data_IF_045304208020
#
_entry.id   IF_045304208020
#
_cell.length_a   1.000
_cell.length_b   1.000
_cell.length_c   1.000
_cell.angle_alpha   90.00
_cell.angle_beta   90.00
_cell.angle_gamma   90.00
#
_symmetry.space_group_name_H-M   'P 1'
#
loop_
_entity.id
_entity.type
_entity.pdbx_description
1 polymer ?
#
# COMPACT_ATOMS: atom_id res chain seq x y z
N UNK A 1 31.28 72.87 5.74
CA UNK A 1 32.51 73.70 5.28
C UNK A 1 33.90 72.21 5.37
N UNK A 2 34.49 72.63 4.10
CA UNK A 2 35.78 71.92 4.05
C UNK A 2 35.89 70.54 4.24
N UNK A 3 35.93 69.61 2.64
CA UNK A 3 36.61 69.92 1.67
C UNK A 3 37.53 68.74 2.10
N UNK A 4 37.37 67.29 1.20
CA UNK A 4 38.17 66.47 0.85
C UNK A 4 39.93 66.57 0.38
N UNK A 5 40.75 65.61 0.35
CA UNK A 5 41.04 64.84 -1.14
C UNK A 5 41.70 64.04 -1.05
N UNK A 6 41.68 63.19 -2.30
CA UNK A 6 41.77 62.28 -2.96
C UNK A 6 43.31 62.11 -2.91
N UNK A 7 44.06 60.58 -2.90
CA UNK A 7 45.31 60.19 -4.01
C UNK A 7 45.26 58.43 -3.68
N UNK A 8 45.26 57.63 -4.62
CA UNK A 8 45.89 57.50 -5.87
C UNK A 8 46.94 56.48 -5.66
N UNK A 9 47.09 55.34 -6.58
CA UNK A 9 48.18 54.34 -6.85
C UNK A 9 47.60 53.41 -6.67
N UNK A 10 47.59 52.40 -7.81
CA UNK A 10 47.87 51.70 -9.00
C UNK A 10 48.97 50.51 -8.28
N UNK A 11 48.33 49.49 -9.10
CA UNK A 11 48.88 48.46 -9.78
C UNK A 11 49.85 47.38 -9.36
N UNK A 12 49.55 46.10 -9.37
CA UNK A 12 50.17 45.30 -9.20
C UNK A 12 49.54 43.66 -9.77
N UNK A 13 49.53 42.79 -10.85
CA UNK A 13 48.99 42.32 -11.43
C UNK A 13 50.25 41.02 -10.87
N UNK A 14 49.64 39.91 -10.78
CA UNK A 14 50.36 38.03 -11.00
C UNK A 14 49.65 37.43 -10.96
N UNK A 15 50.08 37.01 -12.48
CA UNK A 15 49.44 35.59 -13.02
C UNK A 15 49.85 34.09 -12.58
N UNK A 16 48.89 33.15 -12.57
CA UNK A 16 49.25 31.93 -13.03
C UNK A 16 49.03 31.11 -11.24
N UNK A 17 48.38 30.33 -11.27
CA UNK A 17 48.37 28.92 -12.28
C UNK A 17 47.06 27.94 -11.41
N UNK A 18 46.28 27.42 -12.45
CA UNK A 18 45.55 26.66 -12.23
C UNK A 18 46.07 24.94 -12.55
N UNK A 19 45.80 24.09 -11.53
CA UNK A 19 45.99 22.71 -11.82
C UNK A 19 44.77 22.15 -12.84
N UNK A 20 44.81 21.36 -13.81
CA UNK A 20 44.08 20.31 -14.21
C UNK A 20 43.00 19.79 -13.69
N UNK A 21 41.83 19.42 -14.11
CA UNK A 21 41.11 18.24 -13.65
C UNK A 21 41.15 16.83 -14.27
N UNK A 22 41.85 15.92 -12.85
CA UNK A 22 41.58 15.12 -13.34
C UNK A 22 42.02 13.95 -11.84
N UNK A 23 40.62 14.00 -11.28
CA UNK A 23 40.55 12.70 -10.54
C UNK A 23 39.36 13.15 -9.43
N UNK A 24 37.76 13.34 -10.28
CA UNK A 24 36.70 13.44 -9.51
C UNK A 24 35.75 12.55 -10.07
N UNK A 25 36.47 11.43 -11.05
CA UNK A 25 34.67 11.21 -12.00
C UNK A 25 35.02 9.26 -11.31
N UNK A 26 35.12 8.74 -10.58
CA UNK A 26 35.54 7.26 -10.13
C UNK A 26 34.57 7.11 -8.42
N UNK A 27 33.64 8.08 -7.88
CA UNK A 27 33.04 7.68 -6.61
C UNK A 27 32.14 8.05 -7.16
N UNK A 28 31.05 8.42 -8.48
CA UNK A 28 29.96 8.67 -8.56
C UNK A 28 28.73 7.25 -9.00
N UNK A 29 29.55 6.20 -8.95
CA UNK A 29 28.98 5.03 -9.57
C UNK A 29 28.42 3.55 -8.50
N UNK A 30 28.32 4.18 -7.12
CA UNK A 30 27.90 3.01 -6.21
C UNK A 30 27.46 4.06 -5.37
N UNK A 31 26.07 4.35 -5.86
CA UNK A 31 24.91 4.67 -4.99
C UNK A 31 23.63 5.29 -5.82
N UNK A 32 23.06 3.86 -5.91
CA UNK A 32 21.95 4.19 -6.81
C UNK A 32 21.18 2.70 -7.36
N UNK A 33 20.77 1.93 -5.97
CA UNK A 33 19.97 0.65 -6.09
C UNK A 33 19.46 0.77 -4.22
N UNK A 34 18.86 1.60 -4.21
CA UNK A 34 17.75 1.18 -2.75
C UNK A 34 16.18 1.10 -3.58
N UNK A 35 15.94 0.26 -3.56
CA UNK A 35 14.53 -0.60 -4.09
C UNK A 35 13.59 -0.05 -3.43
N UNK A 36 12.83 0.92 -3.58
CA UNK A 36 11.63 1.18 -2.86
C UNK A 36 10.49 -0.42 -2.89
N UNK A 37 10.23 -0.70 -2.00
CA UNK A 37 9.52 -1.49 -1.85
C UNK A 37 8.46 -0.96 -2.10
N UNK A 38 7.87 -0.70 -2.81
CA UNK A 38 6.14 -0.47 -2.82
C UNK A 38 6.11 -0.75 -4.56
N UNK A 39 5.35 -1.75 -4.21
CA UNK A 39 4.59 -2.69 -5.68
C UNK A 39 5.86 -3.12 -6.45
N UNK A 40 6.23 -4.40 -6.26
CA UNK A 40 7.33 -5.05 -6.65
C UNK A 40 6.48 -5.40 -8.05
N UNK A 41 5.94 -4.41 -9.33
CA UNK A 41 5.86 -5.74 -10.91
C UNK A 41 7.05 -6.60 -11.07
N UNK A 42 6.98 -7.99 -10.77
CA UNK A 42 8.13 -8.97 -11.30
C UNK A 42 7.44 -8.83 -12.98
N UNK A 43 8.15 -8.01 -13.64
CA UNK A 43 8.02 -8.16 -15.19
C UNK A 43 9.31 -9.64 -15.49
N UNK A 44 8.68 -10.78 -16.22
CA UNK A 44 9.61 -11.71 -16.45
C UNK A 44 9.21 -11.64 -17.48
N UNK A 45 10.99 -11.10 -18.61
CA UNK A 45 11.33 -11.53 -19.20
C UNK A 45 12.14 -12.14 -20.12
N UNK A 46 11.41 -12.75 -21.16
CA UNK A 46 11.66 -13.76 -21.35
C UNK A 46 13.39 -13.69 -22.23
N UNK A 47 14.41 -14.51 -21.51
CA UNK A 47 15.62 -14.55 -22.32
C UNK A 47 15.42 -16.14 -23.45
N UNK A 48 15.73 -16.20 -24.10
CA UNK A 48 15.89 -17.02 -25.16
C UNK A 48 17.43 -17.74 -25.30
N UNK A 49 17.71 -18.49 -24.18
CA UNK A 49 19.03 -19.03 -24.49
C UNK A 49 19.06 -20.68 -25.30
N UNK A 50 19.78 -21.53 -25.98
CA UNK A 50 19.82 -22.48 -26.34
C UNK A 50 20.04 -23.87 -25.54
N UNK A 51 18.71 -24.47 -25.25
CA UNK A 51 19.01 -25.78 -24.65
C UNK A 51 19.92 -26.44 -24.83
N UNK A 52 21.08 -27.17 -24.03
CA UNK A 52 21.67 -28.52 -24.44
C UNK A 52 21.08 -29.85 -23.77
N UNK A 53 21.00 -30.26 -24.47
CA UNK A 53 20.25 -31.74 -24.10
C UNK A 53 20.50 -32.36 -23.18
N UNK A 54 20.05 -32.98 -22.58
CA UNK A 54 20.55 -34.44 -21.17
C UNK A 54 20.12 -35.15 -21.72
N UNK A 55 20.94 -36.33 -21.89
CA UNK A 55 20.39 -38.15 -21.88
C UNK A 55 19.50 -38.41 -21.05
N UNK A 56 19.00 -39.35 -21.27
CA UNK A 56 17.97 -40.49 -20.16
C UNK A 56 18.99 -41.02 -19.65
N UNK A 57 18.38 -41.63 -18.06
CA UNK A 57 19.25 -42.67 -17.61
C UNK A 57 17.92 -43.50 -17.72
N UNK A 58 18.10 -44.89 -17.79
CA UNK A 58 17.55 -46.24 -17.74
C UNK A 58 17.16 -46.47 -16.14
N UNK A 59 15.65 -46.84 -16.94
CA UNK A 59 15.31 -48.04 -15.80
C UNK A 59 14.26 -47.71 -14.57
N UNK A 60 13.13 -47.48 -14.78
CA UNK A 60 12.11 -48.43 -13.82
C UNK A 60 10.47 -48.51 -14.70
N UNK A 61 9.96 -49.44 -14.08
CA UNK A 61 9.35 -50.99 -14.70
C UNK A 61 7.98 -49.71 -14.35
N UNK A 62 7.54 -49.92 -15.39
CA UNK A 62 5.76 -49.50 -14.77
C UNK A 62 4.95 -50.60 -14.36
N UNK A 63 4.67 -50.59 -12.91
CA UNK A 63 3.63 -51.36 -12.96
C UNK A 63 1.79 -51.23 -13.52
N UNK A 64 1.18 -51.89 -14.03
CA UNK A 64 -0.29 -51.77 -14.50
C UNK A 64 -1.25 -50.90 -13.32
N UNK A 65 -1.88 -49.96 -13.84
CA UNK A 65 -2.64 -49.07 -13.00
C UNK A 65 -4.19 -49.73 -13.61
N UNK A 66 -4.37 -50.76 -12.40
CA UNK A 66 -6.27 -51.39 -12.82
C UNK A 66 -6.86 -50.13 -12.27
N UNK A 67 -7.55 -49.82 -13.28
CA UNK A 67 -9.51 -49.32 -13.23
C UNK A 67 -10.44 -49.62 -12.51
N UNK A 68 -10.33 -48.81 -10.71
CA UNK A 68 -11.06 -49.41 -10.29
C UNK A 68 -12.16 -48.09 -10.49
N UNK A 69 -13.36 -48.69 -10.21
CA UNK A 69 -14.32 -48.35 -10.28
C UNK A 69 -14.73 -46.39 -9.49
N UNK A 70 -15.28 -45.51 -10.64
CA UNK A 70 -15.97 -44.10 -10.19
C UNK A 70 -16.96 -44.43 -9.23
N UNK A 71 -16.28 -43.84 -7.79
CA UNK A 71 -16.79 -43.10 -6.49
C UNK A 71 -17.05 -41.76 -7.24
N UNK A 72 -18.78 -41.62 -7.32
CA UNK A 72 -18.97 -40.18 -7.48
C UNK A 72 -17.99 -39.03 -6.66
N UNK A 73 -17.34 -38.33 -6.84
CA UNK A 73 -17.14 -37.32 -6.44
C UNK A 73 -17.96 -36.15 -5.88
N UNK A 74 -18.36 -36.07 -4.18
CA UNK A 74 -19.44 -34.87 -3.82
C UNK A 74 -19.55 -34.08 -5.29
N UNK A 75 -20.65 -33.62 -5.57
CA UNK A 75 -20.61 -32.32 -6.71
C UNK A 75 -20.79 -31.27 -5.64
N UNK A 76 -20.08 -30.65 -5.75
CA UNK A 76 -19.57 -29.23 -5.08
C UNK A 76 -20.84 -28.46 -6.29
N UNK A 77 -21.96 -28.42 -5.96
CA UNK A 77 -22.51 -27.03 -6.36
C UNK A 77 -21.91 -25.61 -6.77
N UNK A 78 -21.23 -26.13 -8.11
CA UNK A 78 -20.65 -24.80 -9.33
C UNK A 78 -21.59 -23.77 -9.12
N UNK A 79 -21.86 -23.30 -8.21
CA UNK A 79 -23.16 -21.78 -8.20
C UNK A 79 -22.51 -21.11 -9.57
N UNK A 80 -22.64 -20.84 -10.67
CA UNK A 80 -22.47 -19.48 -11.23
C UNK A 80 -21.61 -18.15 -11.08
N UNK A 81 -20.04 -18.39 -11.46
CA UNK A 81 -19.41 -17.88 -10.21
C UNK A 81 -19.41 -16.31 -11.63
N UNK A 82 -19.89 -16.11 -12.48
CA UNK A 82 -20.31 -14.57 -13.33
C UNK A 82 -21.14 -14.00 -12.93
N UNK A 83 -22.30 -14.65 -11.83
CA UNK A 83 -23.07 -13.84 -11.01
C UNK A 83 -22.48 -12.40 -10.26
N UNK A 84 -21.25 -12.22 -9.81
CA UNK A 84 -20.98 -11.64 -9.45
C UNK A 84 -20.03 -10.28 -10.38
N UNK A 85 -19.91 -10.23 -11.68
CA UNK A 85 -19.05 -9.44 -12.33
C UNK A 85 -20.01 -8.25 -12.28
N UNK A 86 -21.22 -8.26 -12.57
CA UNK A 86 -22.57 -7.24 -12.29
C UNK A 86 -22.24 -6.13 -11.08
N UNK A 87 -21.65 -6.56 -9.97
CA UNK A 87 -20.95 -5.98 -9.17
C UNK A 87 -19.45 -5.22 -8.74
N UNK A 88 -18.51 -5.37 -9.89
CA UNK A 88 -17.53 -4.89 -9.55
C UNK A 88 -17.72 -4.03 -11.38
N UNK A 89 -16.41 -2.75 -10.95
CA UNK A 89 -16.26 -2.06 -11.68
C UNK A 89 -14.55 -1.79 -11.94
N UNK A 90 -14.35 -1.45 -13.16
CA UNK A 90 -13.21 -0.25 -13.36
C UNK A 90 -12.66 0.77 -12.90
N UNK A 91 -11.90 0.79 -11.93
CA UNK A 91 -11.44 2.33 -11.67
C UNK A 91 -10.00 2.61 -12.42
N UNK A 92 -10.46 3.53 -12.67
CA UNK A 92 -9.44 4.75 -13.91
C UNK A 92 -9.24 6.14 -12.94
N UNK A 93 -7.98 6.27 -12.31
CA UNK A 93 -7.74 7.11 -11.56
C UNK A 93 -6.68 8.44 -12.06
N UNK A 94 -6.49 9.53 -12.08
CA UNK A 94 -5.57 10.35 -11.98
C UNK A 94 -5.40 11.68 -11.20
N UNK A 95 -3.98 11.47 -10.86
CA UNK A 95 -3.50 12.12 -10.24
C UNK A 95 -2.72 13.24 -10.56
N UNK A 96 -2.23 14.10 -9.85
CA UNK A 96 -1.83 15.25 -10.33
C UNK A 96 0.02 14.67 -10.12
N UNK A 97 0.97 15.09 -11.22
CA UNK A 97 1.73 14.39 -11.09
C UNK A 97 2.87 14.97 -10.43
N UNK A 98 2.85 16.24 -9.55
CA UNK A 98 3.15 17.15 -8.37
C UNK A 98 2.91 16.66 -7.27
N UNK A 99 1.60 16.06 -7.13
CA UNK A 99 1.35 15.14 -5.68
C UNK A 99 2.20 14.60 -4.78
N UNK A 100 2.40 14.36 -3.99
CA UNK A 100 3.17 13.38 -2.75
C UNK A 100 2.54 12.00 -3.07
N UNK A 101 1.45 11.51 -3.62
CA UNK A 101 1.81 9.84 -3.62
C UNK A 101 1.48 9.75 -5.28
N UNK A 102 1.84 10.61 -6.22
CA UNK A 102 2.36 10.38 -7.04
C UNK A 102 4.03 9.88 -7.46
N UNK A 103 5.13 10.20 -6.68
CA UNK A 103 5.91 9.64 -6.91
C UNK A 103 6.58 8.37 -6.45
N UNK A 104 5.41 8.05 -5.67
CA UNK A 104 5.46 6.60 -5.51
C UNK A 104 4.62 5.49 -6.08
N UNK A 105 3.08 5.86 -6.02
CA UNK A 105 2.28 5.09 -7.08
C UNK A 105 1.65 5.45 -7.96
N UNK A 106 2.38 6.35 -9.11
CA UNK A 106 2.48 6.63 -9.95
C UNK A 106 1.14 8.28 -10.22
N UNK A 107 1.06 8.39 -11.60
CA UNK A 107 -0.42 9.26 -11.94
C UNK A 107 -1.29 8.73 -12.29
N UNK A 108 -1.17 7.91 -13.17
CA UNK A 108 -2.38 6.99 -13.67
C UNK A 108 -2.48 5.42 -12.94
N UNK A 109 -3.89 5.74 -12.40
CA UNK A 109 -3.73 4.30 -11.35
C UNK A 109 -4.72 3.39 -11.57
N UNK A 110 -5.27 2.31 -11.94
CA UNK A 110 -5.87 1.78 -12.19
C UNK A 110 -6.18 0.38 -11.25
N UNK A 111 -7.40 -0.05 -11.00
CA UNK A 111 -8.11 -0.84 -10.05
C UNK A 111 -9.29 -1.22 -10.64
N UNK A 112 -9.63 -1.98 -8.98
CA UNK A 112 -11.30 -2.69 -8.96
C UNK A 112 -11.95 -1.74 -7.94
N UNK A 113 -13.22 -1.68 -8.65
CA UNK A 113 -13.96 -1.33 -7.21
C UNK A 113 -15.27 -1.89 -7.14
N UNK A 114 -15.85 -2.00 -6.70
CA UNK A 114 -17.19 -2.57 -5.67
C UNK A 114 -18.30 -1.95 -5.71
N UNK A 115 -19.51 -2.35 -5.90
CA UNK A 115 -20.71 -1.49 -6.11
C UNK A 115 -20.92 -1.70 -4.51
N UNK A 116 -21.41 -0.84 -3.84
CA UNK A 116 -22.17 -0.69 -2.88
C UNK A 116 -23.62 0.16 -2.54
N UNK A 117 -24.03 0.82 -3.58
CA UNK A 117 -25.28 1.46 -3.58
C UNK A 117 -24.90 1.86 -5.54
N UNK A 118 -26.22 2.49 -5.36
CA UNK A 118 -26.82 2.87 -7.24
C UNK A 118 -25.47 4.18 -7.68
N UNK A 119 -24.48 4.80 -6.46
CA UNK A 119 -23.58 5.78 -7.20
C UNK A 119 -22.25 5.39 -6.02
N UNK A 120 -22.12 4.47 -5.34
CA UNK A 120 -21.47 4.53 -4.63
C UNK A 120 -20.47 3.26 -4.64
N UNK A 121 -19.27 3.68 -5.08
CA UNK A 121 -18.19 2.33 -4.86
C UNK A 121 -16.81 2.55 -4.21
N UNK A 122 -16.87 1.27 -3.54
CA UNK A 122 -15.95 0.92 -2.20
C UNK A 122 -14.57 0.73 -2.88
N UNK A 123 -13.42 0.94 -2.91
CA UNK A 123 -12.09 0.11 -3.21
C UNK A 123 -11.03 0.68 -2.13
N UNK A 124 -9.84 0.15 -2.62
CA UNK A 124 -8.53 0.58 -1.83
C UNK A 124 -8.18 1.88 -2.38
N UNK A 125 -7.63 2.39 -0.99
CA UNK A 125 -7.96 4.05 -1.27
C UNK A 125 -6.23 4.91 -1.82
N UNK A 126 -5.20 3.94 -2.01
CA UNK A 126 -4.64 4.15 -2.83
C UNK A 126 -4.68 4.45 -4.02
N UNK A 127 -5.42 3.16 -4.85
CA UNK A 127 -6.25 4.05 -6.06
C UNK A 127 -6.99 5.88 -6.52
N UNK A 128 -6.98 5.92 -5.32
CA UNK A 128 -7.87 7.96 -5.02
C UNK A 128 -7.25 8.32 -4.53
N UNK A 129 -5.85 7.97 -3.75
CA UNK A 129 -5.64 9.25 -2.67
C UNK A 129 -5.02 9.94 -4.09
N UNK A 130 -5.15 11.22 -3.39
CA UNK A 130 -4.90 13.02 -4.40
C UNK A 130 -5.41 12.84 -5.47
N UNK A 131 -6.32 11.80 -6.36
CA UNK A 131 -6.93 11.69 -7.42
C UNK A 131 -7.81 12.68 -7.67
N UNK A 132 -7.59 13.63 -9.10
CA UNK A 132 -7.98 15.10 -9.56
C UNK A 132 -9.63 14.53 -10.01
N UNK A 133 -9.56 13.55 -10.91
CA UNK A 133 -10.21 12.54 -11.92
C UNK A 133 -10.27 10.97 -11.08
N UNK A 134 -11.22 9.92 -11.11
CA UNK A 134 -12.01 9.75 -11.33
C UNK A 134 -12.90 8.73 -12.45
N UNK A 135 -12.83 7.77 -13.25
CA UNK A 135 -13.96 7.27 -14.51
C UNK A 135 -13.74 6.02 -13.72
N UNK A 136 -15.18 5.13 -13.44
CA UNK A 136 -15.53 4.43 -12.99
C UNK A 136 -16.21 3.72 -14.44
N UNK A 137 -16.14 2.44 -14.77
CA UNK A 137 -16.24 1.68 -16.13
C UNK A 137 -17.13 0.55 -15.58
N UNK A 138 -18.60 0.47 -15.79
CA UNK A 138 -19.32 -1.04 -15.15
C UNK A 138 -18.84 -2.50 -16.30
N UNK A 139 -19.39 -3.17 -15.57
CA UNK A 139 -19.42 -4.59 -16.59
C UNK A 139 -19.79 -4.51 -17.81
N UNK A 140 -21.20 -3.40 -17.91
CA UNK A 140 -21.47 -3.39 -18.92
C UNK A 140 -21.21 -2.56 -20.30
N UNK A 141 -19.65 -1.40 -19.84
CA UNK A 141 -18.44 -0.81 -20.41
C UNK A 141 -19.43 0.39 -20.32
N UNK A 142 -20.01 0.71 -19.44
CA UNK A 142 -20.78 2.01 -19.73
C UNK A 142 -19.79 2.52 -18.65
N UNK A 143 -18.92 4.26 -18.81
CA UNK A 143 -18.53 4.76 -18.40
C UNK A 143 -18.85 6.19 -17.60
N UNK A 144 -18.43 6.19 -16.48
CA UNK A 144 -19.15 7.50 -15.89
C UNK A 144 -18.22 8.14 -15.05
N UNK A 145 -17.93 9.42 -15.12
CA UNK A 145 -17.46 10.15 -14.50
C UNK A 145 -17.75 9.93 -12.88
N UNK A 146 -16.91 10.20 -12.06
CA UNK A 146 -17.15 9.92 -10.69
C UNK A 146 -15.94 11.00 -9.65
N UNK A 147 -16.01 11.24 -8.62
CA UNK A 147 -15.31 11.89 -7.87
C UNK A 147 -14.52 10.81 -6.29
N UNK A 148 -13.63 11.08 -5.51
CA UNK A 148 -13.29 10.92 -4.25
C UNK A 148 -14.56 10.94 -3.64
N UNK A 149 -14.96 10.10 -2.87
CA UNK A 149 -16.14 10.74 -1.60
C UNK A 149 -15.86 10.44 -0.39
N UNK A 150 -14.04 9.72 -0.33
CA UNK A 150 -13.90 9.64 1.17
C UNK A 150 -12.23 8.59 1.40
N UNK A 151 -11.89 8.79 2.25
CA UNK A 151 -11.03 8.04 2.18
C UNK A 151 -9.86 7.79 3.78
N UNK A 152 -10.33 6.79 4.13
CA UNK A 152 -9.12 6.56 5.42
C UNK A 152 -7.88 6.02 5.64
N UNK A 153 -7.11 7.05 6.39
CA UNK A 153 -5.42 6.13 6.28
C UNK A 153 -5.30 5.15 7.13
N UNK A 154 -6.41 5.04 7.98
CA UNK A 154 -6.16 3.86 9.29
C UNK A 154 -6.36 2.66 8.93
N UNK A 155 -7.46 2.22 7.76
CA UNK A 155 -7.79 1.17 7.13
C UNK A 155 -7.05 1.54 5.80
N UNK A 156 -7.04 1.99 5.12
CA UNK A 156 -6.76 2.11 3.24
C UNK A 156 -8.28 2.50 2.66
N UNK A 157 -9.43 1.89 2.67
CA UNK A 157 -10.51 2.23 2.33
C UNK A 157 -10.76 3.39 1.27
N UNK A 158 -10.92 3.09 0.36
CA UNK A 158 -11.20 4.59 -0.49
C UNK A 158 -12.96 4.57 -1.08
N UNK A 159 -13.45 5.51 -0.91
CA UNK A 159 -15.04 5.28 -1.32
C UNK A 159 -15.18 6.43 -2.75
N UNK A 160 -15.54 6.02 -3.53
CA UNK A 160 -15.70 6.64 -4.70
C UNK A 160 -17.53 7.05 -5.30
N UNK A 161 -17.63 8.33 -5.04
CA UNK A 161 -19.03 8.79 -6.19
C UNK A 161 -19.02 9.04 -7.45
N UNK A 162 -20.10 8.10 -7.85
CA UNK A 162 -20.64 8.53 -10.10
C UNK A 162 -21.69 9.51 -9.62
N UNK A 163 -21.50 10.21 -10.78
CA UNK A 163 -21.93 11.57 -11.04
C UNK A 163 -23.70 10.99 -11.95
N UNK A 164 -23.49 9.58 -12.50
CA UNK A 164 -25.10 8.90 -12.84
C UNK A 164 -25.09 7.52 -12.04
N UNK A 165 -26.26 7.34 -11.77
CA UNK A 165 -26.08 5.88 -11.39
C UNK A 165 -25.60 5.00 -12.40
N UNK A 166 -25.39 3.62 -11.70
CA UNK A 166 -24.59 2.46 -11.75
C UNK A 166 -25.35 2.07 -12.46
N UNK A 167 -25.14 0.72 -13.46
CA UNK A 167 -26.27 -0.05 -13.76
C UNK A 167 -25.89 -1.73 -13.20
N UNK A 168 -24.89 -1.82 -12.63
CA UNK A 168 -24.64 -3.21 -11.55
C UNK A 168 -25.42 -3.29 -10.27
N UNK A 169 -25.24 -4.40 -10.01
CA UNK A 169 -25.59 -4.45 -8.53
C UNK A 169 -25.03 -4.41 -7.49
N UNK A 170 -25.67 -4.17 -6.06
CA UNK A 170 -24.72 -3.57 -4.87
C UNK A 170 -24.58 -5.02 -4.52
N UNK A 171 -23.51 -5.06 -3.93
CA UNK A 171 -22.70 -5.99 -3.22
C UNK A 171 -22.82 -6.09 -1.42
N UNK A 172 -23.42 -6.76 -0.73
CA UNK A 172 -24.06 -7.08 0.39
C UNK A 172 -22.33 -6.80 1.49
N UNK A 173 -22.52 -6.00 2.65
CA UNK A 173 -21.47 -6.36 3.58
C UNK A 173 -21.83 -7.51 4.22
N UNK A 174 -20.59 -8.69 4.25
CA UNK A 174 -20.62 -9.73 4.85
C UNK A 174 -20.09 -9.29 6.88
N UNK A 175 -19.89 -10.20 6.91
CA UNK A 175 -19.28 -10.33 8.60
C UNK A 175 -17.82 -10.91 8.27
N UNK A 176 -16.64 -9.74 7.76
CA UNK A 176 -15.34 -10.28 8.37
C UNK A 176 -14.70 -11.02 9.29
N UNK A 177 -15.22 -10.89 10.70
CA UNK A 177 -14.73 -11.40 12.12
C UNK A 177 -15.25 -12.76 11.88
N UNK A 178 -16.02 -13.46 11.15
CA UNK A 178 -16.10 -14.98 11.37
C UNK A 178 -15.33 -15.34 10.37
N UNK A 179 -14.63 -14.57 9.46
CA UNK A 179 -13.58 -15.53 8.51
C UNK A 179 -12.30 -16.10 9.28
N UNK A 180 -12.41 -17.59 8.78
CA UNK A 180 -11.14 -17.92 9.77
C UNK A 180 -10.39 -18.73 8.78
N UNK A 181 -9.32 -19.27 9.00
CA UNK A 181 -8.27 -20.04 8.63
C UNK A 181 -8.63 -21.51 7.88
N UNK A 182 -8.05 -21.33 6.67
CA UNK A 182 -8.68 -22.89 5.65
C UNK A 182 -10.14 -22.67 5.31
N UNK A 183 -10.78 -21.22 5.11
CA UNK A 183 -12.08 -21.31 4.87
C UNK A 183 -12.05 -21.13 3.55
N UNK A 184 -12.76 -21.45 2.66
CA UNK A 184 -13.08 -21.34 0.96
C UNK A 184 -13.22 -20.01 0.82
N UNK A 185 -12.92 -19.25 -0.01
CA UNK A 185 -13.54 -17.49 -0.83
C UNK A 185 -12.92 -18.02 -2.10
N UNK A 186 -14.34 -16.91 -2.52
CA UNK A 186 -14.24 -16.23 -3.91
C UNK A 186 -13.48 -14.82 -4.13
N UNK A 187 -12.62 -14.68 -5.04
CA UNK A 187 -12.21 -13.61 -5.36
C UNK A 187 -12.66 -12.76 -7.12
N UNK A 188 -13.10 -11.47 -6.75
CA UNK A 188 -13.27 -11.08 -8.51
C UNK A 188 -12.76 -9.66 -8.34
N UNK A 189 -11.49 -9.59 -9.46
CA UNK A 189 -11.31 -8.54 -9.58
C UNK A 189 -11.68 -7.95 -11.22
N UNK A 190 -11.63 -6.48 -11.79
CA UNK A 190 -12.49 -6.32 -12.72
C UNK A 190 -11.46 -6.92 -14.32
N UNK A 191 -12.11 -7.23 -14.77
CA UNK A 191 -12.01 -7.71 -16.12
C UNK A 191 -11.35 -9.28 -16.17
N UNK A 192 -11.69 -10.05 -14.82
CA UNK A 192 -11.84 -11.30 -14.81
C UNK A 192 -13.41 -11.71 -15.41
N UNK A 193 -13.53 -12.82 -16.30
CA UNK A 193 -14.62 -13.75 -16.65
C UNK A 193 -15.15 -13.76 -15.55
N UNK A 194 -14.79 -14.64 -14.86
CA UNK A 194 -15.67 -15.06 -13.17
C UNK A 194 -14.51 -15.27 -12.13
N UNK A 195 -15.59 -15.14 -10.40
CA UNK A 195 -14.54 -15.65 -9.38
C UNK A 195 -13.30 -16.59 -9.36
N UNK A 196 -12.59 -16.23 -8.22
CA UNK A 196 -11.62 -17.38 -8.46
C UNK A 196 -11.37 -17.57 -6.99
N UNK A 197 -11.46 -19.24 -6.86
CA UNK A 197 -11.77 -19.41 -5.70
C UNK A 197 -9.92 -20.09 -4.82
N UNK A 198 -10.37 -19.37 -3.80
CA UNK A 198 -9.08 -19.11 -3.15
C UNK A 198 -9.10 -19.42 -1.49
N UNK A 199 -8.16 -19.65 -0.48
CA UNK A 199 -8.32 -20.38 0.74
C UNK A 199 -7.58 -19.10 1.52
N UNK A 200 -8.44 -18.85 2.69
CA UNK A 200 -8.10 -17.85 3.73
C UNK A 200 -6.27 -19.05 4.65
N UNK A 201 -5.31 -17.79 4.78
CA UNK A 201 -4.04 -18.69 5.08
C UNK A 201 -4.02 -18.44 6.42
N UNK A 202 -3.98 -17.37 7.03
CA UNK A 202 -3.86 -16.36 8.26
C UNK A 202 -4.68 -15.35 8.44
N UNK A 203 -4.59 -14.66 9.92
CA UNK A 203 -5.38 -13.98 10.36
C UNK A 203 -4.19 -13.31 10.92
N UNK A 204 -3.01 -13.00 10.87
CA UNK A 204 -1.98 -12.10 11.71
C UNK A 204 -1.27 -10.60 11.19
N UNK A 205 -1.01 -10.14 12.27
CA UNK A 205 -1.03 -8.90 12.40
C UNK A 205 -0.33 -8.61 10.92
N UNK A 206 -0.87 -6.93 10.85
CA UNK A 206 0.67 -6.79 9.36
C UNK A 206 0.64 -4.84 9.76
N UNK A 207 1.97 -5.00 9.63
CA UNK A 207 2.45 -3.53 9.92
C UNK A 207 3.23 -3.41 8.04
N UNK A 208 3.32 -1.77 7.78
CA UNK A 208 3.78 -1.10 6.84
C UNK A 208 4.50 0.12 7.12
N UNK A 209 5.99 0.13 6.15
CA UNK A 209 6.84 1.23 6.77
C UNK A 209 5.86 2.75 7.08
N UNK A 210 4.80 2.97 6.06
CA UNK A 210 4.53 4.30 6.07
C UNK A 210 3.31 4.44 6.67
N UNK A 211 3.41 4.06 7.84
CA UNK A 211 2.69 4.27 9.11
C UNK A 211 1.26 3.66 8.98
N UNK A 212 1.32 2.16 8.95
CA UNK A 212 0.47 1.00 8.50
C UNK A 212 0.14 0.36 9.13
N UNK A 213 -1.08 -0.13 9.91
CA UNK A 213 -1.34 -1.20 10.81
C UNK A 213 -2.65 -1.82 11.03
N UNK A 214 -2.44 -3.07 10.37
CA UNK A 214 -4.21 -3.61 10.42
C UNK A 214 -3.93 -5.03 11.29
N UNK A 215 -4.70 -5.30 12.80
CA UNK A 215 -4.64 -6.11 13.66
C UNK A 215 -4.62 -7.20 12.89
N UNK A 216 -5.56 -7.37 12.38
CA UNK A 216 -6.70 -8.98 11.60
C UNK A 216 -7.08 -9.10 10.53
N UNK A 217 -6.54 -8.62 9.70
CA UNK A 217 -6.21 -8.39 8.02
C UNK A 217 -6.77 -10.13 7.79
N UNK A 218 -6.88 -10.11 6.50
CA UNK A 218 -7.52 -11.61 6.05
C UNK A 218 -5.88 -11.54 4.71
N UNK A 219 -5.23 -12.70 4.88
CA UNK A 219 -4.13 -13.54 3.83
C UNK A 219 -4.74 -14.62 3.36
N UNK A 220 -4.87 -14.61 1.92
CA UNK A 220 -5.05 -15.46 1.63
C UNK A 220 -4.21 -16.59 -0.09
N UNK A 221 -4.31 -17.84 -0.44
CA UNK A 221 -3.34 -18.54 -0.99
C UNK A 221 -4.40 -19.28 -1.99
N UNK A 222 -4.05 -19.18 -3.36
CA UNK A 222 -2.74 -19.01 -3.91
C UNK A 222 -3.06 -17.54 -4.27
N UNK A 223 -1.74 -16.82 -4.57
CA UNK A 223 -1.96 -15.56 -4.99
C UNK A 223 -2.67 -14.76 -6.67
N UNK A 224 -3.33 -13.97 -6.58
CA UNK A 224 -3.83 -13.32 -7.35
C UNK A 224 -3.52 -12.06 -8.02
N UNK A 225 -3.10 -11.96 -9.16
CA UNK A 225 -2.34 -10.80 -9.66
C UNK A 225 -3.56 -9.32 -9.81
N UNK A 226 -4.88 -9.39 -9.80
CA UNK A 226 -5.87 -8.65 -9.90
C UNK A 226 -6.01 -8.42 -8.81
N UNK A 227 -5.19 -8.09 -7.70
CA UNK A 227 -6.00 -7.87 -6.40
C UNK A 227 -6.35 -6.81 -5.43
N UNK A 228 -5.51 -5.71 -6.66
CA UNK A 228 -6.07 -3.71 -6.07
C UNK A 228 -7.35 -3.80 -6.28
N UNK A 229 -7.99 -3.34 -4.87
CA UNK A 229 -9.60 -3.17 -4.92
C UNK A 229 -10.43 -4.26 -5.26
N UNK A 230 -9.75 -5.37 -5.43
CA UNK A 230 -11.04 -6.73 -5.86
C UNK A 230 -11.54 -6.89 -4.50
N UNK A 231 -12.57 -7.58 -4.98
CA UNK A 231 -13.92 -8.70 -3.53
C UNK A 231 -13.03 -9.48 -3.28
N UNK A 232 -13.07 -9.35 -2.12
CA UNK A 232 -13.44 -10.84 -1.06
C UNK A 232 -14.53 -11.56 -0.76
N UNK A 233 -15.34 -12.79 -1.78
CA UNK A 233 -16.20 -13.07 -1.20
C UNK A 233 -16.91 -13.91 -0.47
N UNK A 234 -17.73 -13.93 0.08
CA UNK A 234 -18.11 -15.30 1.17
C UNK A 234 -18.91 -16.28 0.00
N UNK A 235 -19.35 -17.24 0.52
CA UNK A 235 -19.99 -18.47 -0.11
C UNK A 235 -20.89 -18.07 -0.31
N UNK A 236 -22.36 -17.27 0.77
CA UNK A 236 -23.39 -16.60 0.64
C UNK A 236 -23.13 -15.22 -0.66
N UNK A 237 -22.29 -15.56 -0.72
CA UNK A 237 -21.81 -14.16 -1.84
C UNK A 237 -22.01 -12.74 -1.50
N UNK A 238 -21.71 -12.42 -0.03
CA UNK A 238 -20.96 -11.34 0.66
C UNK A 238 -19.85 -10.60 0.75
N UNK A 239 -19.48 -9.39 0.68
CA UNK A 239 -18.49 -8.98 1.18
C UNK A 239 -17.13 -9.27 1.88
N UNK A 240 -16.33 -9.93 2.16
CA UNK A 240 -16.16 -9.99 3.12
C UNK A 240 -14.35 -9.03 3.51
N UNK A 241 -13.77 -8.69 2.14
CA UNK A 241 -12.90 -7.73 2.58
C UNK A 241 -12.60 -7.17 0.85
N UNK A 242 -11.79 -6.07 1.21
CA UNK A 242 -11.43 -5.17 -0.12
C UNK A 242 -9.43 -5.62 -0.30
N UNK A 243 -9.28 -5.94 -1.65
CA UNK A 243 -7.79 -6.08 -1.74
C UNK A 243 -7.13 -5.04 -1.59
N UNK A 244 -5.65 -5.33 -1.51
CA UNK A 244 -4.18 -3.95 -0.79
C UNK A 244 -3.54 -4.65 -1.50
N UNK A 245 -2.81 -6.04 -0.80
CA UNK A 245 -1.44 -5.80 -1.45
C UNK A 245 -1.47 -7.53 -1.69
N UNK A 246 0.21 -7.67 -2.16
CA UNK A 246 0.64 -8.99 -2.69
C UNK A 246 1.65 -9.05 -1.46
N UNK A 247 1.83 -10.34 -0.79
CA UNK A 247 2.88 -10.16 0.02
C UNK A 247 4.00 -11.54 -0.26
N UNK A 248 5.07 -11.37 0.52
CA UNK A 248 5.92 -12.74 0.35
C UNK A 248 5.82 -13.84 1.46
N UNK A 249 4.91 -13.52 2.57
CA UNK A 249 4.78 -14.28 3.61
C UNK A 249 3.42 -13.89 4.02
N UNK A 250 2.37 -14.81 3.65
CA UNK A 250 0.70 -14.55 4.18
C UNK A 250 0.49 -15.64 5.10
N UNK A 251 1.93 -16.46 5.70
CA UNK A 251 1.33 -17.51 6.29
C UNK A 251 1.73 -17.34 7.85
N UNK A 252 1.03 -17.80 8.65
CA UNK A 252 1.70 -17.58 10.46
C UNK A 252 2.72 -18.02 10.68
N UNK A 253 3.27 -18.98 9.97
CA UNK A 253 4.49 -19.73 10.47
C UNK A 253 5.90 -18.85 9.50
N UNK A 254 5.94 -17.84 9.43
CA UNK A 254 7.15 -17.27 8.55
C UNK A 254 7.75 -18.24 7.80
N UNK A 255 6.67 -18.83 6.64
CA UNK A 255 7.65 -20.10 5.52
C UNK A 255 7.76 -19.03 4.40
N UNK A 256 7.86 -17.76 3.98
CA UNK A 256 7.76 -17.49 2.76
C UNK A 256 6.45 -17.62 1.72
N UNK A 257 5.37 -17.94 2.34
CA UNK A 257 4.52 -18.44 1.67
C UNK A 257 3.89 -17.29 1.02
N UNK A 258 3.73 -16.72 -0.66
CA UNK A 258 3.23 -15.52 -1.13
C UNK A 258 1.88 -15.92 -1.14
N UNK A 259 0.64 -14.44 -1.14
CA UNK A 259 -0.55 -14.56 -1.12
C UNK A 259 -1.08 -13.16 -0.81
N UNK A 260 -2.35 -12.94 -0.80
CA UNK A 260 -2.66 -11.77 -0.51
C UNK A 260 -3.13 -11.28 0.15
N UNK A 261 -3.50 -9.80 0.91
CA UNK A 261 -3.86 -9.29 1.60
C UNK A 261 -5.23 -8.15 1.37
N UNK A 262 -6.16 -8.72 2.52
CA UNK A 262 -7.62 -7.88 1.99
C UNK A 262 -7.66 -7.65 3.22
N UNK A 263 -7.96 -6.21 3.10
CA UNK A 263 -8.71 -4.90 3.80
C UNK A 263 -10.09 -5.84 4.65
N UNK A 264 -10.12 -6.06 5.61
CA UNK A 264 -11.69 -6.81 6.51
C UNK A 264 -12.89 -5.83 6.58
N UNK A 265 -14.25 -6.47 5.56
CA UNK A 265 -15.19 -4.92 5.71
C UNK A 265 -15.79 -4.71 7.01
N UNK A 266 -15.81 -5.18 8.00
CA UNK A 266 -16.10 -5.00 9.11
C UNK A 266 -15.28 -3.46 9.92
N UNK A 267 -13.88 -3.09 9.16
CA UNK A 267 -13.32 -2.06 9.36
C UNK A 267 -14.26 -0.87 8.88
N UNK A 268 -14.68 -0.88 7.61
CA UNK A 268 -15.41 0.23 6.74
C UNK A 268 -17.11 0.57 7.83
N UNK A 269 -17.32 -0.48 8.02
CA UNK A 269 -19.05 -0.13 9.04
C UNK A 269 -18.83 1.06 9.44
N UNK A 270 -18.07 0.75 10.81
CA UNK A 270 -18.35 2.04 11.15
C UNK A 270 -17.92 3.50 11.20
N UNK A 271 -16.83 3.81 10.03
CA UNK A 271 -16.50 4.76 9.68
C UNK A 271 -17.31 5.48 8.09
N UNK A 272 -18.25 4.61 7.33
CA UNK A 272 -18.48 4.08 5.86
C UNK A 272 -19.25 5.75 5.84
N UNK A 273 -20.47 6.26 7.45
CA UNK A 273 -21.29 7.49 7.04
C UNK A 273 -19.81 8.70 7.12
N UNK A 274 -19.04 8.64 8.17
CA UNK A 274 -18.16 9.61 7.94
C UNK A 274 -17.34 10.31 6.79
N UNK A 275 -17.47 9.03 6.05
CA UNK A 275 -16.42 8.72 4.98
C UNK A 275 -17.04 9.49 3.82
N UNK A 276 -18.23 9.18 3.95
CA UNK A 276 -19.55 9.75 2.53
C UNK A 276 -20.01 10.92 3.09
N UNK A 277 -19.69 11.69 4.07
CA UNK A 277 -20.42 13.27 4.25
C UNK A 277 -19.37 13.81 4.51
N UNK A 278 -18.26 13.54 4.98
CA UNK A 278 -17.18 14.09 5.44
C UNK A 278 -15.98 14.20 4.29
N UNK A 279 -15.68 12.89 3.45
CA UNK A 279 -14.35 12.22 3.19
C UNK A 279 -13.55 12.07 3.33
N UNK A 280 -13.25 11.85 5.01
CA UNK A 280 -12.67 11.29 6.37
C UNK A 280 -13.40 11.28 7.58
N UNK A 281 -12.73 10.20 7.63
CA UNK A 281 -13.28 9.66 9.56
C UNK A 281 -13.04 10.71 10.57
N UNK A 282 -14.06 11.08 11.38
CA UNK A 282 -14.07 12.11 12.79
C UNK A 282 -13.53 11.87 13.81
N UNK A 283 -13.23 10.75 14.13
CA UNK A 283 -12.91 10.26 14.81
C UNK A 283 -11.86 9.33 15.24
N UNK A 284 -11.04 8.99 16.06
CA UNK A 284 -10.17 8.14 16.00
C UNK A 284 -9.09 8.17 15.09
N UNK A 285 -9.02 9.82 14.81
CA UNK A 285 -7.98 10.03 13.78
C UNK A 285 -5.99 9.53 14.19
N UNK A 286 -5.49 8.45 13.90
CA UNK A 286 -3.97 8.11 14.05
C UNK A 286 -3.08 9.37 14.17
N UNK A 287 -2.11 9.72 14.74
CA UNK A 287 -1.25 10.94 15.31
C UNK A 287 -0.46 10.17 14.02
N UNK A 288 -0.31 10.63 13.11
CA UNK A 288 0.97 11.14 11.78
C UNK A 288 2.07 11.88 11.98
N UNK A 289 3.21 10.91 11.60
CA UNK A 289 4.41 11.57 12.34
C UNK A 289 5.77 11.43 10.83
N UNK A 290 5.32 10.93 9.71
CA UNK A 290 5.70 10.85 8.82
C UNK A 290 7.09 10.86 8.14
N UNK A 291 7.49 9.21 8.95
CA UNK A 291 8.25 8.65 8.82
C UNK A 291 8.26 7.48 8.10
N UNK A 292 9.09 6.63 7.29
CA UNK A 292 9.17 5.56 6.62
C UNK A 292 9.92 4.47 7.91
N UNK A 293 9.60 3.49 8.30
CA UNK A 293 10.65 2.72 9.02
C UNK A 293 10.50 1.46 8.47
N UNK A 294 11.56 0.70 9.08
CA UNK A 294 12.10 -0.94 8.54
C UNK A 294 12.26 -1.30 9.41
N UNK A 295 12.22 -2.93 9.77
CA UNK A 295 13.01 -3.48 10.63
C UNK A 295 13.89 -4.26 10.01
N UNK A 296 15.57 -3.54 10.22
CA UNK A 296 16.60 -3.87 9.74
C UNK A 296 17.39 -4.75 10.86
N UNK A 297 17.78 -5.92 10.82
CA UNK A 297 18.91 -6.56 11.67
C UNK A 297 18.44 -6.40 12.91
N UNK A 298 17.33 -6.37 13.46
CA UNK A 298 16.13 -6.65 14.85
C UNK A 298 15.69 -5.53 15.05
N UNK A 299 16.41 -4.00 14.38
CA UNK A 299 16.29 -2.70 14.78
C UNK A 299 14.97 -2.21 13.83
N UNK A 300 14.45 -0.94 14.17
CA UNK A 300 13.53 -0.36 13.87
C UNK A 300 14.44 0.85 13.05
N UNK A 301 14.58 0.94 11.64
CA UNK A 301 15.58 1.81 11.15
C UNK A 301 14.54 2.92 10.49
N UNK A 302 15.06 3.93 10.48
CA UNK A 302 14.14 4.71 9.71
C UNK A 302 14.44 4.86 7.74
N UNK A 303 13.60 4.66 7.45
CA UNK A 303 14.47 4.16 5.87
C UNK A 303 14.13 5.42 5.06
N UNK A 304 13.20 6.81 5.12
CA UNK A 304 12.79 8.02 4.62
C UNK A 304 11.93 8.81 5.73
N UNK A 305 12.00 9.88 5.44
CA UNK A 305 11.34 11.12 6.40
C UNK A 305 10.59 11.75 4.84
N UNK A 306 9.28 12.28 5.58
CA UNK A 306 8.51 13.40 4.69
C UNK A 306 9.13 14.55 4.84
N UNK A 307 9.38 14.89 3.63
CA UNK A 307 10.29 16.48 3.29
C UNK A 307 8.53 17.18 3.72
N UNK A 308 9.47 18.50 4.85
CA UNK A 308 8.36 19.16 5.32
C UNK A 308 7.38 18.37 6.19
N UNK A 309 7.32 17.01 6.66
CA UNK A 309 6.80 16.59 7.88
C UNK A 309 7.02 16.62 8.76
N UNK A 310 6.29 16.39 10.01
CA UNK A 310 6.49 16.31 11.60
C UNK A 310 7.67 15.73 11.93
N UNK A 311 8.41 14.89 11.36
CA UNK A 311 9.42 13.77 11.65
C UNK A 311 10.93 14.81 11.09
N UNK A 312 10.95 15.46 10.10
CA UNK A 312 11.65 16.28 9.97
C UNK A 312 11.81 17.65 10.33
N UNK A 313 10.78 18.15 10.64
CA UNK A 313 10.81 19.36 11.63
C UNK A 313 11.08 19.45 12.75
N UNK A 314 11.57 17.67 13.39
CA UNK A 314 12.10 17.28 14.77
C UNK A 314 13.24 16.52 14.54
N UNK A 315 13.94 17.07 13.45
CA UNK A 315 15.16 16.15 13.51
C UNK A 315 15.31 14.83 13.24
N UNK A 316 14.37 13.82 13.12
CA UNK A 316 14.25 13.10 12.28
C UNK A 316 15.78 12.36 11.08
N UNK A 317 16.03 11.73 11.03
CA UNK A 317 16.81 11.51 9.17
C UNK A 317 16.40 9.86 9.06
N UNK A 318 16.85 9.98 7.50
CA UNK A 318 16.89 8.35 7.46
C UNK A 318 18.37 7.84 8.12
N UNK A 319 18.38 6.37 8.43
CA UNK A 319 19.77 5.65 8.94
C UNK A 319 19.20 5.58 10.73
N UNK A 320 18.69 7.00 10.93
CA UNK A 320 18.09 6.82 12.85
C UNK A 320 17.25 5.30 13.26
N UNK A 321 17.53 5.08 14.45
CA UNK A 321 17.04 4.00 14.71
C UNK A 321 15.80 4.24 16.11
N UNK A 322 15.21 4.15 15.68
CA UNK A 322 13.82 4.56 17.06
C UNK A 322 14.01 3.19 18.25
N UNK A 323 13.97 3.57 19.36
CA UNK A 323 14.53 2.31 20.14
C UNK A 323 13.29 2.43 21.69
N UNK A 324 12.89 3.76 20.86
CA UNK A 324 11.19 4.13 22.26
C UNK A 324 10.40 4.80 22.23
N UNK A 325 9.31 5.09 22.20
CA UNK A 325 8.08 5.80 22.03
C UNK A 325 7.46 5.91 23.78
N UNK A 326 7.20 7.67 24.38
CA UNK A 326 6.48 7.83 25.15
C UNK A 326 7.51 7.39 26.29
N UNK A 327 8.64 7.26 26.80
CA UNK A 327 9.72 6.71 27.49
C UNK A 327 9.49 4.95 27.49
N UNK A 328 8.77 4.55 26.75
CA UNK A 328 8.62 2.91 26.67
C UNK A 328 9.80 2.39 25.24
N UNK A 329 10.34 1.34 25.64
CA UNK A 329 11.15 0.51 24.59
C UNK A 329 10.06 0.09 23.19
N UNK A 330 10.46 -0.05 22.10
CA UNK A 330 9.99 -0.65 21.19
C UNK A 330 10.44 -1.71 20.61
N UNK A 331 9.99 -3.03 20.19
CA UNK A 331 10.73 -4.08 19.95
C UNK A 331 10.66 -4.20 18.36
N UNK A 332 9.38 -3.85 18.12
CA UNK A 332 9.45 -3.76 16.49
C UNK A 332 8.50 -2.57 15.76
N UNK A 333 7.90 -2.56 14.81
CA UNK A 333 6.68 -1.74 13.83
C UNK A 333 5.85 -1.64 14.35
N UNK A 334 5.53 -2.78 14.45
CA UNK A 334 3.31 -3.00 15.15
C UNK A 334 3.65 -2.33 16.24
N UNK A 335 4.87 -2.39 17.27
CA UNK A 335 4.67 -2.47 18.67
C UNK A 335 4.85 -0.70 18.58
N UNK A 336 5.86 -0.39 17.65
CA UNK A 336 6.59 1.10 17.89
C UNK A 336 4.41 1.61 17.71
N UNK A 337 3.62 1.55 16.42
CA UNK A 337 3.24 1.97 16.11
C UNK A 337 1.36 2.21 16.92
N UNK A 338 1.59 0.71 17.43
CA UNK A 338 0.39 0.76 18.88
C UNK A 338 0.64 1.92 20.22
N UNK A 339 1.55 1.62 20.42
CA UNK A 339 2.76 2.87 21.08
C UNK A 339 2.37 4.30 20.68
N UNK A 340 2.93 4.58 19.89
CA UNK A 340 2.67 5.59 19.16
C UNK A 340 1.21 6.46 18.98
N UNK A 341 0.68 5.22 18.65
CA UNK A 341 -1.22 6.14 18.38
C UNK A 341 -1.52 6.04 19.92
N UNK A 342 -1.44 5.59 20.99
CA UNK A 342 -1.89 5.72 22.42
C UNK A 342 -1.65 6.54 23.05
N UNK A 343 -0.55 7.56 22.74
CA UNK A 343 0.27 8.94 22.96
C UNK A 343 -0.87 9.99 22.86
N UNK A 344 -1.83 9.55 21.84
CA UNK A 344 -2.64 10.82 21.21
C UNK A 344 -3.69 10.71 20.55
N UNK A 345 -4.26 11.47 19.82
CA UNK A 345 -5.41 11.77 18.49
C UNK A 345 -3.62 12.38 17.64
N UNK A 346 -4.24 13.03 16.16
CA UNK A 346 -3.41 13.80 15.92
C UNK A 346 -3.25 15.12 16.17
N UNK A 347 -2.05 15.53 16.22
CA UNK A 347 -2.02 16.52 16.92
C UNK A 347 -1.05 16.76 18.15
N UNK A 348 -1.16 15.71 18.79
CA UNK A 348 -0.42 15.38 19.72
C UNK A 348 0.93 15.11 19.82
N UNK A 349 1.63 15.71 20.42
CA UNK A 349 3.21 15.65 20.30
C UNK A 349 3.66 13.83 20.79
N UNK A 350 4.37 13.71 20.39
CA UNK A 350 5.46 12.00 20.28
C UNK A 350 6.41 12.06 20.93
N UNK A 351 6.46 11.89 22.04
CA UNK A 351 8.12 11.48 22.30
C UNK A 351 8.66 10.38 21.96
N UNK A 352 10.23 10.74 21.30
CA UNK A 352 10.74 9.71 20.19
C UNK A 352 12.13 9.42 21.44
N UNK A 353 12.67 8.41 21.34
CA UNK A 353 13.50 7.69 21.45
C UNK A 353 14.68 7.63 20.83
N UNK A 354 15.63 8.14 20.18
CA UNK A 354 16.35 7.72 18.46
C UNK A 354 18.00 7.69 19.33
N UNK A 355 18.43 6.34 18.05
CA UNK A 355 19.96 6.55 18.21
C UNK A 355 20.08 6.79 16.95
N UNK A 356 21.15 8.06 17.21
CA UNK A 356 21.58 9.37 15.77
C UNK A 356 23.15 9.11 15.54
N UNK A 357 23.79 8.85 14.59
CA UNK A 357 25.05 8.65 14.27
C UNK A 357 25.70 8.38 16.08
N UNK A 358 25.11 7.11 16.62
CA UNK A 358 25.98 6.04 17.63
C UNK A 358 25.37 6.82 19.22
N UNK A 359 24.71 8.49 18.87
CA UNK A 359 24.40 8.87 20.37
C UNK A 359 22.96 8.92 20.54
N UNK A 360 22.34 8.50 21.73
CA UNK A 360 21.03 8.46 21.84
C UNK A 360 20.36 9.67 21.89
N UNK A 361 19.20 9.92 21.49
CA UNK A 361 18.75 11.66 21.14
C UNK A 361 17.18 11.01 21.77
N UNK A 362 16.82 11.92 22.74
CA UNK A 362 15.25 12.12 22.87
C UNK A 362 14.72 13.47 21.56
N UNK A 363 13.84 13.51 21.44
CA UNK A 363 13.00 14.49 19.85
C UNK A 363 11.56 14.41 20.25
N UNK A 364 10.92 15.05 20.30
CA UNK A 364 9.28 15.41 20.55
C UNK A 364 9.06 15.89 18.71
N UNK A 365 8.05 14.80 18.43
CA UNK A 365 7.59 15.09 17.31
C UNK A 365 6.15 15.55 17.27
N UNK A 366 5.85 16.70 16.84
CA UNK A 366 4.52 17.41 16.49
C UNK A 366 3.86 16.41 15.59
N UNK A 367 2.67 15.44 15.81
CA UNK A 367 2.05 15.02 14.72
C UNK A 367 1.13 15.29 14.02
N UNK A 368 0.38 15.64 13.32
CA UNK A 368 -0.46 15.85 12.08
C UNK A 368 -1.66 14.76 11.85
N UNK A 369 -3.04 15.24 11.34
CA UNK A 369 -3.77 14.57 10.45
C UNK A 369 -3.01 14.18 9.20
N UNK A 370 -2.89 12.83 8.60
CA UNK A 370 -2.01 12.89 7.41
C UNK A 370 -2.63 13.15 6.19
N UNK A 371 -4.03 13.84 6.20
CA UNK A 371 -5.25 14.51 5.41
C UNK A 371 -4.93 15.59 5.30
N UNK A 372 -4.10 16.34 5.89
CA UNK A 372 -3.79 17.43 5.99
C UNK A 372 -2.35 17.92 5.14
N UNK A 373 -1.50 16.89 5.64
CA UNK A 373 -0.39 16.78 4.55
C UNK A 373 -0.48 16.57 3.19
N UNK A 374 -1.52 15.81 2.59
CA UNK A 374 -1.66 15.54 1.81
C UNK A 374 -2.45 16.64 0.41
N UNK A 375 -2.24 16.43 -0.79
CA UNK A 375 -2.93 17.64 -1.56
C UNK A 375 -4.42 17.23 -1.79
N UNK A 376 -4.92 18.18 -1.28
CA UNK A 376 -6.44 18.03 -1.66
C UNK A 376 -6.76 18.29 -2.99
N UNK A 377 -7.63 17.16 -3.43
CA UNK A 377 -8.57 17.13 -4.73
C UNK A 377 -9.07 18.56 -4.91
N UNK A 378 -8.88 19.03 -5.65
CA UNK A 378 -9.28 21.09 -6.56
C UNK A 378 -11.19 20.10 -6.79
N UNK A 379 -11.55 18.96 -6.74
CA UNK A 379 -12.76 18.22 -7.19
C UNK A 379 -13.41 19.26 -8.27
N UNK A 380 -13.88 18.51 -9.09
CA UNK A 380 -15.26 19.32 -10.29
C UNK A 380 -16.57 19.55 -9.46
#
# INVERSE_FOLDING_TARGET
MRRFPVSGGEMARTTTDSPPPACADRLRRAAGAVLVAGAAIVALGAGSGPARAAEPLPGSAMLPVQSGGSRGAPSSASGDLTRYNSSIVRLDAKVPSDATSAQSLGADRTGTGIILDDRTVLTIGYLTLEADAVLVTTASGKRIPASVAGYDHTTGFGLVRTVLPLDGKPMALGDSDRVREKQRVLTLGHGEPEATEIFVLSRKTFSAGWEYLIETPIFTFPPVNNWSGAALISEDGNLLGVGSLIVNDAASSQQGIPGNLWVPVNLLKPIMADLLSRGRRSDGVRPWVGMTTENVRGNLMVVRVARNGPAEDAGVSPGDIVVGVAGEKVADQAEFYRKMWKVGPAGATIPLKVIKGGDVRDLSVKSIDRADFLKKSTGI
#
